data_IF_104715468081
#
_entry.id   IF_104715468081
#
_cell.length_a   1.000
_cell.length_b   1.000
_cell.length_c   1.000
_cell.angle_alpha   90.00
_cell.angle_beta   90.00
_cell.angle_gamma   90.00
#
_symmetry.space_group_name_H-M   'P 1'
#
loop_
_entity.id
_entity.type
_entity.pdbx_description
1 polymer ?
#
# COMPACT_ATOMS: atom_id res chain seq x y z
N UNK A 1 47.24 26.07 51.34
CA UNK A 1 47.64 27.28 50.12
C UNK A 1 46.78 26.92 49.07
N UNK A 2 45.90 26.96 48.83
CA UNK A 2 44.95 26.39 47.86
C UNK A 2 44.89 27.39 46.31
N UNK A 3 44.85 26.30 45.42
CA UNK A 3 44.28 27.41 44.16
C UNK A 3 45.36 27.68 43.53
N UNK A 4 46.53 27.75 41.93
CA UNK A 4 46.79 27.72 41.09
C UNK A 4 46.07 27.02 39.88
N UNK A 5 45.30 26.52 40.02
CA UNK A 5 45.25 25.56 38.00
C UNK A 5 43.61 25.64 38.25
N UNK A 6 43.15 26.60 37.23
CA UNK A 6 41.71 26.97 36.43
C UNK A 6 41.87 28.28 35.71
N UNK A 7 42.63 29.02 35.65
CA UNK A 7 43.03 30.21 34.56
C UNK A 7 42.38 30.20 32.77
N UNK A 8 43.26 28.65 32.28
CA UNK A 8 43.22 28.66 31.40
C UNK A 8 42.01 27.67 30.84
N UNK A 9 41.31 27.07 32.11
CA UNK A 9 40.19 26.28 31.44
C UNK A 9 38.95 27.54 31.48
N UNK A 10 38.99 28.87 32.26
CA UNK A 10 38.01 29.79 32.14
C UNK A 10 38.17 30.69 30.89
N UNK A 11 39.18 30.59 30.52
CA UNK A 11 39.47 31.47 29.17
C UNK A 11 38.73 30.67 28.14
N UNK A 12 38.77 29.25 28.08
CA UNK A 12 38.86 28.08 27.12
C UNK A 12 37.24 28.36 26.81
N UNK A 13 36.21 28.73 27.83
CA UNK A 13 35.16 28.82 27.84
C UNK A 13 34.33 29.94 27.40
N UNK A 14 34.86 30.93 27.13
CA UNK A 14 34.54 32.27 26.84
C UNK A 14 34.13 32.66 25.69
N UNK A 15 34.61 31.85 24.38
CA UNK A 15 34.15 31.77 23.15
C UNK A 15 32.89 31.50 22.65
N UNK A 16 31.54 32.05 23.17
CA UNK A 16 30.75 31.50 22.97
C UNK A 16 30.17 32.04 21.58
N UNK A 17 30.24 31.06 20.60
CA UNK A 17 29.48 31.58 18.64
C UNK A 17 28.66 32.66 18.75
N UNK A 18 29.22 33.62 18.16
CA UNK A 18 27.81 34.83 17.94
C UNK A 18 26.34 34.00 17.76
N UNK A 19 25.52 35.36 18.43
CA UNK A 19 23.54 34.46 18.10
C UNK A 19 23.33 34.42 16.83
N UNK A 20 24.16 34.73 16.05
CA UNK A 20 24.12 34.90 14.56
C UNK A 20 24.33 33.33 13.60
N UNK A 21 26.02 33.28 14.53
CA UNK A 21 26.42 31.53 14.28
C UNK A 21 25.73 30.70 14.66
N UNK A 22 25.37 30.81 16.02
CA UNK A 22 24.41 29.62 16.37
C UNK A 22 23.00 29.93 15.71
N UNK A 23 22.02 30.53 15.01
CA UNK A 23 21.41 30.88 14.22
C UNK A 23 21.46 30.03 12.99
N UNK A 24 22.61 30.66 12.40
CA UNK A 24 23.54 29.65 11.45
C UNK A 24 23.11 27.92 11.31
N UNK A 25 24.10 28.04 12.49
CA UNK A 25 24.10 26.08 12.81
C UNK A 25 22.74 25.26 13.09
N UNK A 26 21.85 26.16 13.67
CA UNK A 26 20.06 25.95 13.68
C UNK A 26 19.38 25.90 12.63
N UNK A 27 19.49 26.82 11.29
CA UNK A 27 19.31 26.84 9.92
C UNK A 27 19.55 25.56 9.17
N UNK A 28 20.94 25.40 9.35
CA UNK A 28 21.49 24.27 8.14
C UNK A 28 21.05 23.10 9.20
N UNK A 29 21.35 22.95 9.95
CA UNK A 29 20.70 21.85 10.71
C UNK A 29 19.36 21.44 10.60
N UNK A 30 18.25 22.24 10.92
CA UNK A 30 16.89 22.10 10.18
C UNK A 30 16.50 22.21 8.27
N UNK A 31 17.46 22.88 7.55
CA UNK A 31 17.45 22.38 6.11
C UNK A 31 17.81 20.66 6.10
N UNK A 32 19.13 20.85 6.59
CA UNK A 32 19.13 19.28 6.43
C UNK A 32 18.33 18.02 6.75
N UNK A 33 17.42 17.90 7.96
CA UNK A 33 16.70 17.47 7.91
C UNK A 33 15.49 17.31 7.24
N UNK A 34 14.74 18.84 6.91
CA UNK A 34 13.69 19.28 5.81
C UNK A 34 14.06 17.86 4.30
N UNK A 35 15.34 18.26 4.28
CA UNK A 35 15.66 17.71 2.89
C UNK A 35 16.32 16.02 2.91
N UNK A 36 16.45 15.77 4.61
CA UNK A 36 16.03 13.90 4.52
C UNK A 36 14.50 13.91 4.86
N UNK A 37 13.56 14.20 5.12
CA UNK A 37 12.01 14.06 4.88
C UNK A 37 11.85 13.85 3.64
N UNK A 38 12.29 15.28 2.79
CA UNK A 38 12.06 15.22 1.30
C UNK A 38 12.47 14.54 0.70
N UNK A 39 13.83 14.02 0.73
CA UNK A 39 14.00 12.88 -0.35
C UNK A 39 13.39 11.29 -0.17
N UNK A 40 13.07 10.78 1.12
CA UNK A 40 11.86 10.17 1.80
C UNK A 40 11.15 10.04 0.97
N UNK A 41 10.02 11.25 1.37
CA UNK A 41 8.76 11.58 0.58
C UNK A 41 8.98 10.80 -1.09
N UNK A 42 9.71 12.35 -1.34
CA UNK A 42 10.33 12.00 -3.30
C UNK A 42 10.14 10.20 -3.68
N UNK A 43 11.29 9.74 -2.85
CA UNK A 43 11.55 8.54 -3.38
C UNK A 43 9.97 7.40 -2.84
N UNK A 44 9.60 7.36 -1.87
CA UNK A 44 7.97 7.13 -1.67
C UNK A 44 7.51 7.37 -3.01
N UNK A 45 7.05 8.64 -3.52
CA UNK A 45 6.72 9.17 -4.75
C UNK A 45 6.58 8.67 -5.78
N UNK A 46 8.20 8.11 -6.07
CA UNK A 46 8.89 7.98 -7.64
C UNK A 46 8.06 6.08 -7.73
N UNK A 47 9.10 5.25 -6.49
CA UNK A 47 8.34 3.98 -6.23
C UNK A 47 6.85 4.35 -6.88
N UNK A 48 5.81 4.79 -5.74
CA UNK A 48 4.21 4.79 -5.84
C UNK A 48 4.06 5.13 -7.52
N UNK A 49 4.59 6.19 -8.07
CA UNK A 49 4.44 6.31 -9.24
C UNK A 49 4.82 5.51 -10.34
N UNK A 50 5.82 5.06 -10.42
CA UNK A 50 6.12 3.67 -11.29
C UNK A 50 4.43 2.60 -11.54
N UNK A 51 4.36 2.09 -10.08
CA UNK A 51 2.96 0.97 -9.64
C UNK A 51 2.12 1.56 -10.45
N UNK A 52 1.53 2.82 -9.74
CA UNK A 52 0.31 3.70 -10.55
C UNK A 52 0.41 3.71 -12.11
N UNK A 53 2.06 4.13 -12.85
CA UNK A 53 1.50 4.28 -14.28
C UNK A 53 1.99 2.83 -14.67
N UNK A 54 2.31 1.78 -14.22
CA UNK A 54 2.37 0.46 -14.68
C UNK A 54 0.31 -0.15 -14.32
N UNK A 55 -0.31 0.21 -13.55
CA UNK A 55 -1.14 0.00 -13.19
C UNK A 55 -2.23 0.58 -14.64
N UNK A 56 -2.00 2.05 -14.42
CA UNK A 56 -3.21 2.80 -15.78
C UNK A 56 -2.82 1.94 -17.05
N UNK A 57 -1.49 1.44 -17.68
CA UNK A 57 -0.99 1.25 -18.52
C UNK A 57 -1.82 -0.30 -19.04
N UNK A 58 -2.55 -0.84 -17.69
CA UNK A 58 -2.83 -2.09 -17.74
C UNK A 58 -4.65 -1.95 -17.75
N UNK A 59 -5.03 -0.83 -17.09
CA UNK A 59 -6.27 0.09 -17.49
C UNK A 59 -6.44 0.51 -19.15
N UNK A 60 -5.40 0.98 -19.33
CA UNK A 60 -5.33 1.66 -20.72
C UNK A 60 -5.36 0.30 -22.23
N UNK A 61 -4.78 -0.36 -21.93
CA UNK A 61 -4.77 -1.72 -22.73
C UNK A 61 -6.24 -2.56 -22.88
N UNK A 62 -7.06 -2.08 -21.41
CA UNK A 62 -8.04 -3.25 -21.32
C UNK A 62 -9.48 -1.98 -21.96
N UNK A 63 -8.94 -0.85 -21.94
CA UNK A 63 -10.11 0.09 -22.88
C UNK A 63 -9.65 0.22 -24.60
N UNK A 64 -8.39 0.12 -24.63
CA UNK A 64 -8.59 -0.30 -26.07
C UNK A 64 -8.42 -1.48 -26.80
N UNK A 65 -9.34 -2.77 -26.65
CA UNK A 65 -9.43 -3.52 -26.95
C UNK A 65 -10.40 -3.27 -27.81
N UNK A 66 -10.71 -3.07 -29.59
CA UNK A 66 -11.90 -2.72 -30.19
C UNK A 66 -12.79 -2.93 -30.02
N UNK A 67 -13.95 -2.67 -29.80
CA UNK A 67 -15.79 -2.92 -29.92
C UNK A 67 -15.61 -3.40 -31.26
N UNK A 68 -15.53 -4.88 -31.60
CA UNK A 68 -15.64 -4.84 -32.92
C UNK A 68 -17.24 -5.54 -33.13
N UNK A 69 -17.49 -4.60 -34.42
CA UNK A 69 -18.98 -4.58 -34.63
C UNK A 69 -19.82 -5.80 -34.64
N UNK A 70 -20.90 -5.54 -34.53
CA UNK A 70 -21.91 -7.01 -34.40
C UNK A 70 -22.22 -7.26 -35.57
N UNK A 71 -21.36 -8.29 -36.50
CA UNK A 71 -22.01 -8.87 -37.74
C UNK A 71 -22.90 -10.01 -37.46
N UNK A 72 -24.03 -9.77 -37.67
CA UNK A 72 -25.13 -10.88 -37.64
C UNK A 72 -24.71 -12.47 -39.11
N UNK A 73 -25.24 -13.51 -38.65
CA UNK A 73 -24.84 -14.74 -39.17
C UNK A 73 -24.13 -15.85 -39.52
N UNK A 74 -23.29 -16.48 -38.84
CA UNK A 74 -22.70 -18.04 -39.56
C UNK A 74 -23.29 -18.88 -37.70
N UNK A 75 -23.13 -20.09 -37.43
CA UNK A 75 -22.90 -21.18 -36.77
C UNK A 75 -21.82 -21.10 -36.21
N UNK A 76 -21.13 -20.99 -34.99
CA UNK A 76 -20.00 -21.10 -34.90
C UNK A 76 -20.22 -22.56 -33.29
N UNK A 77 -19.26 -23.37 -33.47
CA UNK A 77 -19.68 -24.56 -32.46
C UNK A 77 -19.54 -23.80 -31.15
N UNK A 78 -20.44 -24.46 -30.38
CA UNK A 78 -21.05 -24.10 -28.75
C UNK A 78 -19.84 -23.31 -27.65
N UNK A 79 -19.80 -22.47 -27.74
CA UNK A 79 -18.79 -21.60 -27.01
C UNK A 79 -19.19 -22.33 -25.37
N UNK A 80 -18.39 -22.32 -24.75
CA UNK A 80 -19.02 -23.16 -23.22
C UNK A 80 -19.72 -21.94 -22.54
N UNK A 81 -21.52 -22.09 -21.80
CA UNK A 81 -22.21 -21.31 -21.87
C UNK A 81 -21.63 -19.87 -20.62
N UNK A 82 -21.89 -18.99 -20.97
CA UNK A 82 -21.67 -18.23 -20.15
C UNK A 82 -21.91 -18.34 -18.73
N UNK A 83 -20.75 -18.50 -17.94
CA UNK A 83 -21.09 -19.03 -16.65
C UNK A 83 -21.90 -17.58 -15.81
N UNK A 84 -23.02 -17.70 -15.27
CA UNK A 84 -23.73 -17.03 -14.43
C UNK A 84 -23.09 -15.87 -14.10
N UNK A 85 -23.02 -14.53 -14.02
CA UNK A 85 -22.58 -13.12 -14.12
C UNK A 85 -22.74 -13.46 -12.63
N UNK A 86 -21.80 -13.47 -11.34
CA UNK A 86 -21.59 -13.60 -10.00
C UNK A 86 -22.96 -12.48 -9.64
N UNK A 87 -23.88 -13.26 -8.75
CA UNK A 87 -25.20 -12.14 -7.82
C UNK A 87 -24.17 -11.50 -7.17
N UNK A 88 -24.31 -10.19 -7.43
CA UNK A 88 -23.92 -8.81 -6.72
C UNK A 88 -24.19 -9.46 -5.25
N UNK A 89 -23.87 -9.46 -4.01
CA UNK A 89 -24.14 -9.84 -2.56
C UNK A 89 -25.13 -8.95 -3.04
N UNK A 90 -26.45 -8.37 -2.13
CA UNK A 90 -27.50 -7.62 -1.82
C UNK A 90 -26.67 -6.79 -1.02
N UNK A 91 -26.83 -5.34 -1.06
CA UNK A 91 -25.54 -4.32 -0.22
C UNK A 91 -24.29 -4.40 -0.59
N UNK A 92 -23.94 -5.08 -1.44
CA UNK A 92 -22.34 -4.25 -1.58
C UNK A 92 -22.45 -3.65 -3.22
N UNK A 93 -21.74 -2.44 -2.72
CA UNK A 93 -21.40 -1.67 -4.17
C UNK A 93 -21.08 -2.55 -5.81
N UNK A 94 -21.04 -2.22 -6.33
CA UNK A 94 -19.95 -3.22 -7.38
C UNK A 94 -18.90 -2.46 -7.96
N UNK A 95 -18.18 -1.61 -7.49
CA UNK A 95 -16.76 -0.97 -7.31
C UNK A 95 -16.27 -1.77 -5.78
N UNK A 96 -16.87 -1.51 -5.02
CA UNK A 96 -16.60 -2.55 -4.00
C UNK A 96 -16.31 -4.43 -4.40
N UNK A 97 -17.34 -4.77 -5.16
CA UNK A 97 -17.32 -6.56 -5.26
C UNK A 97 -15.48 -6.27 -6.52
N UNK A 98 -15.61 -5.19 -7.40
CA UNK A 98 -14.39 -5.39 -8.58
C UNK A 98 -13.16 -5.03 -7.57
N UNK A 99 -13.22 -4.42 -6.56
CA UNK A 99 -11.99 -4.35 -5.62
C UNK A 99 -11.52 -5.31 -4.78
N UNK A 100 -12.53 -6.35 -4.47
CA UNK A 100 -11.92 -7.08 -3.83
C UNK A 100 -11.51 -8.01 -4.86
N UNK A 101 -12.17 -8.43 -5.67
CA UNK A 101 -11.97 -9.71 -7.03
C UNK A 101 -10.64 -9.35 -7.07
N UNK A 102 -9.87 -8.00 -7.87
CA UNK A 102 -8.82 -7.64 -8.23
C UNK A 102 -7.90 -7.92 -7.25
N UNK A 103 -7.85 -7.89 -5.75
CA UNK A 103 -6.98 -8.17 -4.60
C UNK A 103 -7.01 -9.38 -4.42
N UNK A 104 -7.87 -10.28 -4.32
CA UNK A 104 -7.96 -11.70 -4.51
C UNK A 104 -6.65 -11.85 -5.33
N UNK A 105 -7.25 -11.71 -6.56
CA UNK A 105 -6.77 -12.06 -7.93
C UNK A 105 -4.84 -11.79 -8.00
N UNK A 106 -4.63 -10.42 -7.55
CA UNK A 106 -3.34 -10.15 -7.76
C UNK A 106 -2.88 -11.04 -6.26
N UNK A 107 -3.21 -11.08 -5.34
CA UNK A 107 -2.93 -11.76 -3.82
C UNK A 107 -2.47 -13.28 -3.99
N UNK A 108 -3.54 -14.19 -4.02
CA UNK A 108 -3.42 -15.26 -4.52
C UNK A 108 -3.44 -15.87 -5.99
N UNK A 109 -3.15 -14.82 -6.89
CA UNK A 109 -3.48 -15.77 -8.07
C UNK A 109 -4.25 -16.85 -8.72
N UNK A 110 -4.22 -17.22 -10.00
CA UNK A 110 -5.13 -17.87 -10.59
C UNK A 110 -5.27 -19.12 -9.95
N UNK A 111 -4.87 -19.54 -9.03
CA UNK A 111 -5.16 -21.00 -8.10
C UNK A 111 -6.61 -20.74 -7.21
N UNK A 112 -6.73 -19.31 -6.92
CA UNK A 112 -7.99 -18.85 -5.96
C UNK A 112 -9.00 -18.43 -6.62
N UNK A 113 -10.69 -18.47 -6.11
CA UNK A 113 -11.90 -18.52 -6.98
C UNK A 113 -12.68 -17.82 -5.71
N UNK A 114 -12.92 -16.66 -5.73
CA UNK A 114 -14.10 -16.01 -4.77
C UNK A 114 -15.22 -17.29 -4.85
N UNK A 115 -15.57 -17.72 -3.56
CA UNK A 115 -16.77 -18.29 -3.84
C UNK A 115 -18.09 -17.46 -3.50
N UNK A 116 -18.05 -16.61 -2.47
CA UNK A 116 -18.91 -15.93 -1.98
C UNK A 116 -18.49 -14.40 -0.96
N UNK A 117 -18.92 -13.50 -1.10
CA UNK A 117 -18.15 -12.25 0.20
C UNK A 117 -19.48 -11.64 0.74
N UNK A 118 -19.41 -12.14 2.05
CA UNK A 118 -20.42 -12.02 3.00
C UNK A 118 -20.09 -10.67 4.21
N UNK A 119 -21.01 -9.32 4.57
CA UNK A 119 -20.25 -8.47 5.09
C UNK A 119 -20.65 -9.29 6.56
N UNK A 120 -19.16 -9.21 7.31
CA UNK A 120 -19.37 -9.73 8.59
C UNK A 120 -19.54 -8.90 9.47
N UNK A 121 -20.59 -8.98 9.94
CA UNK A 121 -20.83 -7.78 11.56
C UNK A 121 -19.54 -7.69 12.43
N UNK A 122 -19.60 -6.77 13.37
CA UNK A 122 -18.36 -6.76 13.90
C UNK A 122 -18.40 -8.01 15.14
N UNK A 123 -18.78 -8.96 15.07
CA UNK A 123 -18.54 -9.69 16.38
C UNK A 123 -17.70 -10.75 16.59
N UNK A 124 -17.47 -11.43 17.36
CA UNK A 124 -15.88 -12.79 17.45
C UNK A 124 -15.75 -13.25 16.23
N UNK A 125 -16.15 -12.88 15.01
CA UNK A 125 -15.96 -13.57 14.00
C UNK A 125 -14.79 -14.42 13.61
N UNK A 126 -13.86 -13.08 13.64
CA UNK A 126 -12.35 -13.48 13.26
C UNK A 126 -11.86 -14.56 14.62
N UNK A 127 -12.23 -14.03 15.36
CA UNK A 127 -11.63 -14.54 16.90
C UNK A 127 -12.04 -16.42 16.53
N UNK A 128 -13.38 -16.38 15.99
CA UNK A 128 -13.73 -18.10 16.05
C UNK A 128 -12.72 -18.55 14.69
N UNK A 129 -12.59 -17.73 13.51
CA UNK A 129 -11.61 -18.59 12.28
C UNK A 129 -10.42 -18.73 12.57
N UNK A 130 -9.74 -17.81 13.67
CA UNK A 130 -8.39 -18.09 13.72
C UNK A 130 -8.13 -19.14 14.74
N UNK A 131 -9.27 -19.30 15.66
CA UNK A 131 -9.63 -20.81 16.40
C UNK A 131 -9.63 -22.15 15.86
N UNK A 132 -10.00 -21.20 14.35
CA UNK A 132 -10.51 -22.88 13.61
C UNK A 132 -9.19 -23.32 13.01
N UNK A 133 -8.34 -22.23 12.29
CA UNK A 133 -6.96 -22.29 11.63
C UNK A 133 -6.14 -23.41 12.28
N UNK A 134 -6.36 -22.74 13.73
CA UNK A 134 -4.91 -23.77 14.90
C UNK A 134 -5.90 -25.15 14.52
N UNK A 135 -6.93 -25.23 14.82
CA UNK A 135 -7.18 -26.80 15.07
C UNK A 135 -7.49 -27.63 13.99
N UNK A 136 -7.38 -26.88 12.70
CA UNK A 136 -7.29 -27.26 10.99
C UNK A 136 -6.08 -27.89 11.30
N UNK A 137 -4.74 -27.57 11.67
CA UNK A 137 -3.36 -27.94 11.20
C UNK A 137 -3.24 -29.39 12.23
N UNK A 138 -3.52 -29.50 13.02
CA UNK A 138 -3.53 -30.51 14.69
C UNK A 138 -4.81 -31.75 13.75
N UNK A 139 -5.09 -32.11 12.91
CA UNK A 139 -6.00 -33.41 12.85
C UNK A 139 -4.97 -34.57 13.40
N UNK A 140 -4.92 -34.99 14.44
CA UNK A 140 -4.61 -36.88 14.48
C UNK A 140 -5.21 -37.69 13.67
N UNK A 141 -4.50 -38.44 12.79
CA UNK A 141 -4.13 -39.22 11.83
C UNK A 141 -4.72 -40.57 12.31
#
# INVERSE_FOLDING_TARGET
>A
MPTLVSLPVAAALAEKPSVLETLGYQLNGMIVVFLALASIWLFLEIVGRFFKRSAAAQSAAAVAAPAAPVAATAPVPAAPAPSRAPAVPAGLAPELLAAITVAVHVTLGDRARVQAIVPVPLTQAWAHDGRRQIFASHQPR
#
